data_IF_025025450323
#
_entry.id   IF_025025450323
#
_cell.length_a   1.000
_cell.length_b   1.000
_cell.length_c   1.000
_cell.angle_alpha   90.00
_cell.angle_beta   90.00
_cell.angle_gamma   90.00
#
_symmetry.space_group_name_H-M   'P 1'
#
loop_
_entity.id
_entity.type
_entity.pdbx_description
1 polymer ?
#
# COMPACT_ATOMS: atom_id res chain seq x y z
N UNK A 1 7.75 -14.80 20.31
CA UNK A 1 7.22 -13.54 19.58
C UNK A 1 5.82 -12.97 20.25
N UNK A 2 5.80 -11.57 20.82
CA UNK A 2 4.70 -10.93 21.00
C UNK A 2 3.55 -10.73 19.55
N UNK A 3 2.67 -11.26 19.92
CA UNK A 3 1.47 -11.35 19.31
C UNK A 3 0.88 -9.98 18.97
N UNK A 4 1.89 -8.79 18.95
CA UNK A 4 0.94 -7.76 18.26
C UNK A 4 0.20 -7.69 17.39
N UNK A 5 -0.83 -7.49 17.76
CA UNK A 5 -2.17 -7.16 17.12
C UNK A 5 -2.11 -5.89 16.05
N UNK A 6 -2.19 -6.35 14.54
CA UNK A 6 -2.56 -4.88 13.52
C UNK A 6 -4.24 -4.38 14.39
N UNK A 7 -4.07 -3.48 14.84
CA UNK A 7 -4.97 -2.27 14.80
C UNK A 7 -5.02 -1.11 13.76
N UNK A 8 -6.43 -0.05 14.12
CA UNK A 8 -6.52 0.63 13.37
C UNK A 8 -6.71 0.55 11.75
N UNK A 9 -6.80 1.91 11.11
CA UNK A 9 -7.30 1.38 9.48
C UNK A 9 -5.91 1.06 8.72
N UNK A 10 -6.59 -0.26 8.00
CA UNK A 10 -5.19 -0.23 6.75
C UNK A 10 -6.16 -0.82 5.88
N UNK A 11 -5.09 0.00 4.48
CA UNK A 11 -5.45 0.35 3.36
C UNK A 11 -4.90 -1.01 2.53
N UNK A 12 -5.84 -1.39 1.50
CA UNK A 12 -5.30 -2.75 0.67
C UNK A 12 -5.11 -1.62 -0.71
N UNK A 13 -3.64 -1.44 -0.91
CA UNK A 13 -3.18 -0.89 -1.73
C UNK A 13 -3.36 -1.21 -3.23
N UNK A 14 -3.53 -0.31 -4.69
CA UNK A 14 -3.89 -0.51 -5.90
C UNK A 14 -2.21 -0.49 -6.19
N UNK A 15 -2.37 -1.51 -7.29
CA UNK A 15 -1.07 -1.44 -8.03
C UNK A 15 -0.91 -0.72 -9.46
N UNK A 16 -0.20 0.66 -9.04
CA UNK A 16 -0.10 1.42 -10.43
C UNK A 16 0.72 0.70 -11.47
N UNK A 17 0.02 0.34 -12.91
CA UNK A 17 0.88 0.01 -13.34
C UNK A 17 1.31 1.14 -14.91
N UNK A 18 2.56 1.43 -15.18
CA UNK A 18 2.96 2.16 -16.90
C UNK A 18 1.58 1.72 -17.86
N UNK A 19 1.99 2.28 -18.88
CA UNK A 19 1.13 2.10 -19.98
C UNK A 19 1.42 0.86 -21.11
N UNK A 20 2.72 0.68 -20.87
CA UNK A 20 3.26 -0.58 -20.77
C UNK A 20 3.35 -2.01 -20.53
N UNK A 21 2.17 -1.87 -18.90
CA UNK A 21 2.01 -2.79 -18.43
C UNK A 21 3.06 -3.00 -17.28
N UNK A 22 4.19 -2.02 -17.07
CA UNK A 22 4.88 -2.89 -15.84
C UNK A 22 4.44 -2.30 -14.70
N UNK A 23 4.83 -2.22 -13.61
CA UNK A 23 4.54 -1.93 -12.37
C UNK A 23 5.73 -0.37 -12.35
N UNK A 24 4.64 0.69 -11.80
CA UNK A 24 5.31 1.94 -12.22
C UNK A 24 5.42 2.07 -10.62
N UNK A 25 6.36 1.87 -10.28
CA UNK A 25 7.63 1.99 -9.32
C UNK A 25 7.69 3.40 -8.35
N UNK A 26 7.33 4.37 -8.78
CA UNK A 26 7.52 5.69 -8.56
C UNK A 26 5.96 6.27 -8.34
N UNK A 27 5.31 5.88 -8.66
CA UNK A 27 3.71 5.89 -8.60
C UNK A 27 3.02 5.28 -7.38
N UNK A 28 3.92 3.95 -7.06
CA UNK A 28 3.77 2.88 -5.90
C UNK A 28 4.15 3.61 -4.46
N UNK A 29 5.58 3.78 -4.94
CA UNK A 29 6.41 4.51 -3.92
C UNK A 29 5.64 5.91 -3.40
N UNK A 30 5.00 6.81 -3.73
CA UNK A 30 4.36 8.26 -4.00
C UNK A 30 3.04 7.56 -3.09
N UNK A 31 2.35 6.60 -3.65
CA UNK A 31 0.88 6.23 -2.66
C UNK A 31 1.51 5.60 -1.46
N UNK A 32 2.72 5.10 -1.24
CA UNK A 32 2.70 4.38 0.05
C UNK A 32 3.40 5.47 0.79
N UNK A 33 4.21 6.43 0.10
CA UNK A 33 4.49 7.51 1.28
C UNK A 33 3.29 8.34 1.65
N UNK A 34 2.61 8.69 0.74
CA UNK A 34 1.24 9.53 1.03
C UNK A 34 0.52 9.02 2.20
N UNK A 35 0.15 7.19 2.25
CA UNK A 35 -0.82 7.01 3.36
C UNK A 35 0.00 6.51 4.35
N UNK A 36 1.44 6.85 4.39
CA UNK A 36 1.94 6.77 5.42
C UNK A 36 2.15 8.48 6.29
N UNK A 37 1.87 9.49 5.94
CA UNK A 37 1.87 10.80 6.08
C UNK A 37 0.29 10.96 6.26
N UNK A 38 -0.72 10.21 5.90
CA UNK A 38 -2.11 10.31 6.25
C UNK A 38 -2.15 9.01 7.35
N UNK A 39 -1.17 8.89 7.82
CA UNK A 39 -1.26 7.91 9.28
C UNK A 39 -2.19 6.99 9.30
N UNK A 40 -2.15 6.00 7.83
CA UNK A 40 -2.66 4.82 7.63
C UNK A 40 -1.46 3.55 9.20
N UNK A 41 -3.04 2.79 9.48
CA UNK A 41 -1.84 1.94 10.69
C UNK A 41 -0.73 0.91 9.73
N UNK A 42 -1.84 0.26 8.83
CA UNK A 42 -1.08 -0.63 7.99
C UNK A 42 -1.31 -0.91 6.74
N UNK A 43 -0.59 -1.22 5.27
CA UNK A 43 -0.86 -1.45 4.03
C UNK A 43 -0.61 -3.09 4.17
N UNK A 44 -1.77 -3.21 3.12
CA UNK A 44 -1.93 -4.50 2.95
C UNK A 44 -1.68 -4.33 1.07
N UNK A 45 -0.29 -4.84 0.22
CA UNK A 45 -0.08 -4.89 -0.73
C UNK A 45 -0.81 -6.29 -1.53
N UNK A 46 -0.67 -6.66 -2.58
CA UNK A 46 -0.88 -8.11 -3.23
C UNK A 46 -2.34 -8.47 -3.16
N UNK A 47 -3.15 -7.80 -2.33
CA UNK A 47 -4.77 -8.56 -2.16
C UNK A 47 -5.84 -8.08 -4.25
N UNK A 48 -6.90 -8.72 -3.93
CA UNK A 48 -7.63 -8.51 -5.04
C UNK A 48 -8.01 -7.03 -5.34
N UNK A 49 -7.42 -5.65 -4.58
CA UNK A 49 -8.02 -4.36 -5.02
C UNK A 49 -7.20 -3.52 -5.47
N UNK A 50 -5.58 -4.46 -5.84
CA UNK A 50 -4.30 -4.49 -6.21
C UNK A 50 -3.45 -4.97 -7.64
#
# INVERSE_FOLDING_TARGET
MSREKLFGAGTALVTPFTRDGAVDEKALRALIDWQIEERIHFLVPCGSTG
#
